data_IF_188323273145
#
_entry.id   IF_188323273145
#
_cell.length_a   1.000
_cell.length_b   1.000
_cell.length_c   1.000
_cell.angle_alpha   90.00
_cell.angle_beta   90.00
_cell.angle_gamma   90.00
#
_symmetry.space_group_name_H-M   'P 1'
#
loop_
_entity.id
_entity.type
_entity.pdbx_description
1 polymer ?
#
# COMPACT_ATOMS: atom_id res chain seq x y z
N UNK A 1 -14.86 -16.34 -19.57
CA UNK A 1 -14.33 -15.25 -18.80
C UNK A 1 -13.00 -15.90 -18.26
N UNK A 2 -12.29 -14.70 -18.60
CA UNK A 2 -10.58 -15.22 -18.16
C UNK A 2 -10.13 -14.47 -16.81
N UNK A 3 -9.32 -14.61 -16.50
CA UNK A 3 -8.87 -14.56 -15.58
C UNK A 3 -8.69 -12.61 -15.26
N UNK A 4 -8.31 -12.26 -16.52
CA UNK A 4 -7.95 -10.73 -16.73
C UNK A 4 -9.16 -9.99 -16.42
N UNK A 5 -10.62 -10.63 -16.97
CA UNK A 5 -11.93 -10.17 -16.39
C UNK A 5 -12.40 -10.04 -15.48
N UNK A 6 -11.86 -11.02 -14.69
CA UNK A 6 -12.09 -11.43 -13.43
C UNK A 6 -11.71 -10.61 -12.79
N UNK A 7 -10.32 -10.07 -12.43
CA UNK A 7 -9.76 -8.69 -12.15
C UNK A 7 -10.39 -7.73 -12.41
N UNK A 8 -10.62 -7.59 -13.63
CA UNK A 8 -11.15 -5.80 -13.99
C UNK A 8 -12.80 -5.91 -13.26
N UNK A 9 -13.48 -6.70 -13.06
CA UNK A 9 -14.91 -6.53 -12.22
C UNK A 9 -14.29 -6.46 -10.66
N UNK A 10 -13.46 -7.13 -10.39
CA UNK A 10 -12.92 -6.81 -8.90
C UNK A 10 -12.51 -5.26 -8.54
N UNK A 11 -11.86 -5.20 -9.27
CA UNK A 11 -11.32 -3.48 -9.22
C UNK A 11 -12.56 -2.29 -9.61
N UNK A 12 -13.13 -2.90 -10.66
CA UNK A 12 -14.92 -2.05 -10.68
C UNK A 12 -15.73 -1.87 -9.51
N UNK A 13 -15.78 -3.30 -9.09
CA UNK A 13 -16.15 -3.16 -7.66
C UNK A 13 -15.99 -2.44 -6.36
N UNK A 14 -14.29 -2.30 -6.27
CA UNK A 14 -13.91 -1.71 -5.19
C UNK A 14 -14.20 0.11 -5.20
N UNK A 15 -14.19 0.25 -6.27
CA UNK A 15 -14.47 1.80 -6.85
C UNK A 15 -13.78 2.77 -6.01
N UNK A 16 -13.97 3.49 -4.71
CA UNK A 16 -13.37 4.26 -4.28
C UNK A 16 -13.04 3.78 -2.85
N UNK A 17 -12.83 2.27 -2.38
CA UNK A 17 -11.97 1.64 -1.84
C UNK A 17 -10.81 1.01 -2.72
N UNK A 18 -10.54 0.76 -3.57
CA UNK A 18 -9.30 0.88 -4.40
C UNK A 18 -7.83 0.98 -4.43
N UNK A 19 -7.26 0.59 -3.82
CA UNK A 19 -5.93 1.15 -2.90
C UNK A 19 -4.78 2.27 -3.00
N UNK A 20 -4.89 2.03 -5.24
CA UNK A 20 -4.35 2.69 -5.82
C UNK A 20 -4.71 4.51 -5.47
N UNK A 21 -6.40 4.31 -5.63
CA UNK A 21 -7.16 5.82 -5.48
C UNK A 21 -7.04 6.14 -4.27
N UNK A 22 -6.84 5.40 -2.46
CA UNK A 22 -6.48 5.93 -1.84
C UNK A 22 -5.26 6.74 -1.43
N UNK A 23 -4.37 5.75 -2.52
CA UNK A 23 -3.06 6.48 -2.21
C UNK A 23 -2.61 8.05 -3.13
N UNK A 24 -3.41 7.73 -4.24
CA UNK A 24 -3.25 9.18 -5.18
C UNK A 24 -4.57 10.40 -4.61
N UNK A 25 -5.32 9.94 -4.08
CA UNK A 25 -6.48 11.39 -3.62
C UNK A 25 -6.25 11.33 -1.88
N UNK A 26 -5.72 10.76 -1.06
CA UNK A 26 -5.74 10.60 0.50
C UNK A 26 -4.70 11.01 0.84
N UNK A 27 -3.11 10.31 0.43
CA UNK A 27 -1.69 10.16 0.65
C UNK A 27 -0.95 11.03 -0.17
N UNK A 28 -1.13 11.26 -1.17
CA UNK A 28 -0.04 12.18 -1.81
C UNK A 28 -0.57 13.62 -2.34
N UNK A 29 -1.57 13.96 -1.57
CA UNK A 29 -2.55 15.01 -0.92
C UNK A 29 -1.80 15.97 -0.27
N UNK A 30 -0.91 15.13 0.15
CA UNK A 30 -0.70 15.80 1.89
C UNK A 30 1.08 15.83 1.94
N UNK A 31 1.30 16.17 3.13
CA UNK A 31 2.73 16.24 2.99
C UNK A 31 3.74 14.54 3.34
N UNK A 32 4.40 14.47 2.89
CA UNK A 32 4.88 12.51 2.30
C UNK A 32 6.63 12.72 2.14
N UNK A 33 6.93 12.22 2.95
CA UNK A 33 8.34 11.70 2.53
C UNK A 33 8.44 10.42 1.67
N UNK A 34 9.43 9.89 0.73
CA UNK A 34 9.49 8.77 -0.10
C UNK A 34 9.98 8.31 1.35
N UNK A 35 9.85 6.79 1.08
CA UNK A 35 10.51 5.50 1.62
C UNK A 35 10.57 4.29 0.76
N UNK A 36 11.66 4.13 0.97
CA UNK A 36 12.28 2.79 -0.11
C UNK A 36 12.48 1.40 0.95
N UNK A 37 11.80 0.64 0.09
CA UNK A 37 11.70 -0.75 0.93
C UNK A 37 13.38 -1.73 0.63
N UNK A 38 14.13 -0.87 -0.27
CA UNK A 38 15.42 -1.24 -1.40
C UNK A 38 15.35 -2.60 -2.30
N UNK A 39 16.40 -3.07 -2.02
CA UNK A 39 16.27 -4.76 -2.86
C UNK A 39 15.42 -5.49 -2.05
N UNK A 40 13.53 -5.96 -2.24
CA UNK A 40 13.02 -6.62 -2.09
C UNK A 40 12.52 -8.27 -2.40
N UNK A 41 12.49 -8.76 -1.84
CA UNK A 41 12.41 -10.04 -3.00
C UNK A 41 11.26 -10.31 -3.67
N UNK A 42 11.19 -10.80 -5.23
CA UNK A 42 9.89 -10.96 -5.02
C UNK A 42 9.13 -11.57 -4.67
N UNK A 43 7.51 -11.06 -4.55
CA UNK A 43 6.48 -11.06 -3.03
C UNK A 43 7.50 -11.74 -1.65
N UNK A 44 7.66 -11.07 -0.79
CA UNK A 44 8.38 -10.96 0.43
C UNK A 44 6.88 -11.23 1.13
N UNK A 45 7.56 -12.89 2.21
CA UNK A 45 6.53 -12.93 3.46
C UNK A 45 6.97 -11.47 4.19
N UNK A 46 5.75 -10.88 4.50
CA UNK A 46 5.71 -9.59 5.66
C UNK A 46 5.12 -10.07 6.75
N UNK A 47 5.57 -9.58 7.84
CA UNK A 47 5.38 -10.13 9.17
C UNK A 47 5.56 -8.79 9.89
N UNK A 48 4.63 -8.46 10.82
CA UNK A 48 5.10 -7.25 12.18
C UNK A 48 5.50 -7.53 13.18
N UNK A 49 6.59 -7.69 13.55
CA UNK A 49 7.23 -8.26 15.10
C UNK A 49 7.37 -7.01 16.24
N UNK A 50 6.66 -7.01 17.37
CA UNK A 50 7.09 -6.40 18.68
C UNK A 50 8.04 -7.51 18.89
N UNK A 51 8.84 -6.24 19.24
CA UNK A 51 10.23 -6.41 20.46
C UNK A 51 10.61 -5.39 21.17
N UNK A 52 11.59 -5.75 21.78
CA UNK A 52 11.59 -4.83 23.38
C UNK A 52 12.57 -3.18 22.84
N UNK A 53 12.54 -3.42 21.63
CA UNK A 53 13.22 -1.87 21.14
C UNK A 53 12.16 -1.23 20.76
N UNK A 54 10.66 -1.70 20.32
CA UNK A 54 9.61 -0.96 19.82
C UNK A 54 8.84 -2.44 18.52
N UNK A 55 8.87 -2.13 17.02
CA UNK A 55 7.71 -2.43 16.36
C UNK A 55 8.93 -2.63 14.61
N UNK A 56 9.47 -3.92 14.40
CA UNK A 56 9.96 -4.04 13.14
C UNK A 56 8.86 -4.91 11.86
N UNK A 57 9.34 -4.24 10.97
CA UNK A 57 9.01 -5.06 9.70
C UNK A 57 9.54 -5.77 8.77
N UNK A 58 9.48 -7.45 8.95
CA UNK A 58 10.08 -8.40 8.57
C UNK A 58 9.58 -8.31 7.22
N UNK A 59 10.22 -8.29 6.21
CA UNK A 59 10.67 -8.71 4.90
C UNK A 59 11.30 -9.68 4.30
N UNK A 60 10.44 -11.20 4.56
CA UNK A 60 11.60 -12.16 4.28
C UNK A 60 13.10 -12.29 5.69
N UNK A 61 14.39 -12.16 4.82
CA UNK A 61 15.13 -11.87 5.83
C UNK A 61 15.84 -10.46 6.56
N UNK A 62 15.49 -9.29 5.69
CA UNK A 62 15.34 -8.32 6.60
C UNK A 62 14.55 -7.57 7.37
N UNK A 63 15.13 -6.91 8.01
CA UNK A 63 13.89 -6.28 8.89
C UNK A 63 14.28 -4.51 8.91
N UNK A 64 13.13 -3.76 8.95
CA UNK A 64 12.90 -2.44 8.94
C UNK A 64 12.49 -2.04 10.21
N UNK A 65 13.39 -0.91 11.12
CA UNK A 65 12.58 -0.82 12.02
C UNK A 65 11.41 0.27 11.47
N UNK A 66 10.60 0.15 12.48
CA UNK A 66 9.46 1.24 12.31
C UNK A 66 9.21 2.16 13.41
N UNK A 67 8.98 3.58 13.54
CA UNK A 67 9.05 4.40 14.88
C UNK A 67 8.10 3.87 15.72
N UNK A 68 6.45 3.13 15.10
CA UNK A 68 5.06 2.57 15.63
C UNK A 68 4.63 1.61 14.75
N UNK A 69 3.50 0.98 15.33
CA UNK A 69 3.06 0.25 14.90
C UNK A 69 2.42 0.44 13.90
N UNK A 70 1.69 1.87 13.89
CA UNK A 70 0.44 2.35 12.97
C UNK A 70 1.66 2.03 10.97
N UNK A 71 2.76 2.77 11.77
CA UNK A 71 3.99 2.61 10.70
C UNK A 71 4.40 1.76 9.49
N UNK A 72 4.29 0.91 10.44
CA UNK A 72 4.27 -0.71 10.38
C UNK A 72 3.58 -1.08 9.66
N UNK A 73 2.18 -1.27 9.99
CA UNK A 73 0.66 -1.55 9.15
C UNK A 73 0.88 -1.16 8.30
N UNK A 74 1.10 0.51 8.02
CA UNK A 74 1.05 1.52 6.94
C UNK A 74 1.93 0.82 6.05
N UNK A 75 3.15 0.14 5.99
CA UNK A 75 4.44 0.21 5.39
C UNK A 75 4.10 -1.64 4.94
N UNK A 76 3.45 -2.29 5.97
CA UNK A 76 3.21 -3.90 5.46
C UNK A 76 2.20 -4.36 4.00
N UNK A 77 1.32 -3.06 4.07
CA UNK A 77 0.38 -3.01 2.86
C UNK A 77 1.14 -2.84 1.57
N UNK A 78 1.73 -2.28 1.16
CA UNK A 78 2.49 -1.83 0.39
C UNK A 78 3.75 -2.86 0.02
N UNK A 79 4.16 -3.79 1.35
CA UNK A 79 5.55 -4.24 0.92
C UNK A 79 5.06 -5.72 0.51
N UNK A 80 3.49 -6.40 0.98
CA UNK A 80 3.16 -7.02 0.97
C UNK A 80 2.67 -7.06 -1.42
N UNK A 81 2.45 -5.75 -1.41
CA UNK A 81 1.92 -5.76 -2.89
C UNK A 81 3.45 -5.59 -3.54
N UNK A 82 4.71 -5.69 -3.12
CA UNK A 82 5.99 -5.64 -3.82
C UNK A 82 6.44 -4.24 -4.30
N UNK A 83 5.92 -3.56 -3.81
CA UNK A 83 5.96 -1.88 -4.16
C UNK A 83 7.75 -1.74 -3.88
N UNK A 84 8.36 -0.56 -4.69
CA UNK A 84 9.75 -0.42 -4.42
C UNK A 84 9.74 0.64 -3.36
N UNK A 85 8.91 1.46 -3.31
CA UNK A 85 9.11 2.85 -2.90
C UNK A 85 7.35 3.37 -2.89
N UNK A 86 7.16 3.70 -1.91
CA UNK A 86 6.11 4.75 -1.60
C UNK A 86 6.21 5.90 -0.75
N UNK A 87 4.97 7.19 -0.58
CA UNK A 87 5.04 8.00 0.00
C UNK A 87 4.84 7.34 1.54
N UNK A 88 5.06 8.31 2.49
CA UNK A 88 4.83 8.30 3.73
C UNK A 88 4.53 9.49 4.31
N UNK A 89 3.20 9.38 5.42
CA UNK A 89 2.51 10.59 5.21
C UNK A 89 3.73 11.59 6.95
N UNK A 90 4.10 12.67 6.62
CA UNK A 90 4.61 13.39 7.84
C UNK A 90 3.95 13.16 9.14
N UNK A 91 2.66 13.24 9.38
CA UNK A 91 1.83 13.26 10.12
C UNK A 91 1.32 11.89 10.71
N UNK A 92 1.78 11.31 11.57
CA UNK A 92 2.08 10.20 12.40
C UNK A 92 0.25 9.75 12.88
N UNK A 93 -0.23 11.34 13.17
CA UNK A 93 -1.69 10.59 13.46
C UNK A 93 -2.96 10.11 12.48
N UNK A 94 -2.38 10.55 11.18
CA UNK A 94 -3.02 10.19 10.24
C UNK A 94 -2.95 8.59 9.37
N UNK A 95 -0.88 8.22 9.46
CA UNK A 95 -0.56 6.89 9.55
C UNK A 95 -1.47 6.04 9.73
N UNK A 96 -2.35 6.15 11.10
CA UNK A 96 -3.03 4.72 11.92
C UNK A 96 -4.46 4.78 11.05
N UNK A 97 -4.83 6.13 10.56
CA UNK A 97 -6.23 5.87 9.98
C UNK A 97 -5.99 5.30 8.29
N UNK A 98 -4.87 5.97 7.77
CA UNK A 98 -4.56 4.98 6.70
C UNK A 98 -4.17 3.84 6.28
N UNK A 99 -3.53 3.11 7.60
CA UNK A 99 -3.33 1.90 7.51
C UNK A 99 -4.28 1.17 8.09
N UNK A 100 -5.58 1.34 8.64
CA UNK A 100 -6.52 1.11 8.42
C UNK A 100 -7.48 0.45 7.17
N UNK A 101 -7.42 1.84 6.54
CA UNK A 101 -8.21 1.82 5.53
C UNK A 101 -7.53 0.92 4.18
N UNK A 102 -6.04 1.44 3.99
CA UNK A 102 -5.34 0.57 3.13
C UNK A 102 -5.30 -0.83 3.66
N UNK A 103 -5.28 -1.85 4.82
CA UNK A 103 -5.52 -2.66 5.34
C UNK A 103 -7.03 -3.41 5.07
N UNK A 104 -7.93 -2.32 5.23
CA UNK A 104 -9.46 -2.88 4.80
C UNK A 104 -9.61 -2.75 3.74
N UNK A 105 -8.93 -2.43 2.42
CA UNK A 105 -9.01 -2.04 1.01
C UNK A 105 -8.33 -3.32 0.88
N UNK A 106 -7.31 -3.51 0.94
CA UNK A 106 -6.67 -5.10 0.37
C UNK A 106 -7.38 -6.10 1.06
N UNK A 107 -7.57 -6.64 2.23
CA UNK A 107 -8.97 -7.65 2.49
C UNK A 107 -9.88 -7.58 1.50
N UNK A 108 -10.85 -6.78 1.44
CA UNK A 108 -11.49 -6.49 0.42
C UNK A 108 -11.41 -7.06 -0.79
N UNK A 109 -10.31 -6.67 -1.43
CA UNK A 109 -9.69 -7.06 -3.02
C UNK A 109 -9.43 -8.23 -2.67
N UNK A 110 -8.84 -9.07 -1.65
CA UNK A 110 -8.91 -10.65 -2.05
C UNK A 110 -9.94 -11.34 -1.70
N UNK A 111 -10.54 -10.80 -0.61
CA UNK A 111 -12.36 -11.56 -0.55
C UNK A 111 -12.95 -11.43 -1.66
N UNK A 112 -13.62 -10.09 -2.08
CA UNK A 112 -14.03 -10.36 -3.44
C UNK A 112 -13.62 -10.81 -4.67
N UNK A 113 -12.27 -10.67 -4.71
CA UNK A 113 -11.59 -12.10 -6.05
C UNK A 113 -11.95 -13.16 -5.45
N UNK A 114 -11.87 -13.76 -4.62
CA UNK A 114 -11.86 -15.45 -3.73
C UNK A 114 -13.70 -15.57 -4.19
N UNK A 115 -14.31 -14.89 -3.58
CA UNK A 115 -16.00 -14.99 -3.74
C UNK A 115 -16.42 -15.10 -5.38
N UNK A 116 -15.77 -13.95 -6.42
CA UNK A 116 -15.98 -14.13 -7.10
C UNK A 116 -15.63 -15.66 -7.96
N UNK A 117 -14.45 -16.43 -7.92
CA UNK A 117 -13.51 -17.34 -8.58
C UNK A 117 -14.33 -18.64 -7.66
N UNK A 118 -15.25 -18.05 -6.99
CA UNK A 118 -15.29 -19.82 -5.84
C UNK A 118 -15.67 -20.64 -6.36
N UNK A 119 -15.99 -21.41 -7.63
CA UNK A 119 -16.43 -22.11 -8.09
C UNK A 119 -15.45 -22.35 -9.33
N UNK A 120 -14.14 -21.43 -8.66
CA UNK A 120 -12.67 -22.20 -9.93
C UNK A 120 -11.56 -22.63 -8.77
N UNK A 121 -10.99 -23.12 -10.02
CA UNK A 121 -9.56 -23.75 -8.95
C UNK A 121 -8.74 -23.00 -8.30
N UNK A 122 -7.75 -23.31 -7.53
CA UNK A 122 -7.48 -22.66 -6.56
C UNK A 122 -5.86 -22.02 -7.54
N UNK A 123 -5.71 -22.56 -8.62
CA UNK A 123 -4.38 -21.56 -10.14
C UNK A 123 -4.96 -20.92 -10.14
N UNK A 124 -6.59 -20.90 -10.50
CA UNK A 124 -7.24 -19.61 -10.88
C UNK A 124 -7.00 -18.74 -10.32
N UNK A 125 -7.35 -18.59 -9.18
CA UNK A 125 -7.84 -17.48 -7.63
C UNK A 125 -6.14 -16.93 -7.64
N UNK A 126 -5.79 -17.80 -7.44
CA UNK A 126 -3.34 -17.16 -7.11
C UNK A 126 -3.24 -16.70 -9.03
N UNK A 127 -3.85 -16.77 -9.76
CA UNK A 127 -3.77 -16.14 -10.91
C UNK A 127 -4.20 -14.91 -10.82
N UNK A 128 -5.81 -14.79 -10.13
CA UNK A 128 -6.66 -13.53 -10.07
C UNK A 128 -5.74 -12.37 -9.48
N UNK A 129 -5.21 -12.92 -8.32
CA UNK A 129 -4.74 -12.39 -6.90
C UNK A 129 -3.07 -11.84 -7.77
N UNK A 130 -2.48 -12.36 -8.30
CA UNK A 130 -1.08 -12.22 -8.87
C UNK A 130 -1.34 -10.96 -10.02
N UNK A 131 -2.80 -10.84 -10.91
CA UNK A 131 -2.87 -9.96 -12.11
C UNK A 131 -3.68 -8.44 -11.03
N UNK A 132 -4.46 -8.71 -9.97
CA UNK A 132 -4.60 -7.53 -8.82
C UNK A 132 -3.55 -6.85 -8.13
N UNK A 133 -2.95 -7.67 -7.90
CA UNK A 133 -1.81 -7.05 -7.39
C UNK A 133 -0.96 -6.57 -7.94
N UNK A 134 -0.19 -7.11 -9.02
CA UNK A 134 0.95 -6.57 -10.60
C UNK A 134 -0.01 -5.21 -10.08
N UNK A 135 -1.76 -4.85 -11.30
CA UNK A 135 -2.41 -4.18 -11.27
C UNK A 135 -1.57 -2.99 -10.64
N UNK A 136 -2.38 -3.53 -9.04
CA UNK A 136 -1.87 -2.12 -7.73
C UNK A 136 -0.47 -1.45 -7.81
N UNK A 137 0.47 -2.64 -7.90
CA UNK A 137 2.01 -2.23 -7.93
C UNK A 137 2.30 -1.25 -8.82
N UNK A 138 1.93 -1.57 -10.34
CA UNK A 138 1.97 -0.37 -11.25
C UNK A 138 1.34 0.70 -10.81
N UNK A 139 -0.22 0.53 -10.62
CA UNK A 139 -0.32 1.93 -10.74
C UNK A 139 0.03 3.05 -9.34
N UNK A 140 0.96 2.32 -8.29
CA UNK A 140 1.17 3.28 -7.00
C UNK A 140 2.64 3.46 -7.84
N UNK A 141 3.68 2.68 -8.76
CA UNK A 141 4.57 2.67 -9.31
C UNK A 141 4.73 3.74 -10.03
N UNK A 142 3.74 4.08 -11.05
CA UNK A 142 2.89 5.01 -11.84
C UNK A 142 3.10 6.38 -11.33
N UNK A 143 2.01 6.17 -10.17
CA UNK A 143 2.01 7.95 -9.40
C UNK A 143 3.29 8.32 -8.32
N UNK A 144 4.58 7.66 -8.22
CA UNK A 144 5.21 7.73 -7.66
C UNK A 144 5.34 7.80 -6.09
N UNK A 145 6.49 8.46 -5.57
CA UNK A 145 6.51 7.93 -3.84
C UNK A 145 5.95 9.68 -3.17
N UNK A 146 5.46 10.16 -4.57
CA UNK A 146 5.13 11.92 -4.49
C UNK A 146 6.41 12.72 -4.53
N UNK A 147 6.31 14.25 -4.39
CA UNK A 147 7.23 15.03 -4.45
C UNK A 147 8.38 14.72 -3.20
N UNK A 148 9.91 14.93 -3.71
CA UNK A 148 10.68 14.78 -2.66
C UNK A 148 11.04 16.15 -1.77
N UNK A 149 10.23 16.75 -1.82
CA UNK A 149 9.96 18.13 -0.89
C UNK A 149 8.55 18.54 -0.68
N UNK A 150 8.59 18.99 0.83
CA UNK A 150 7.05 19.38 0.33
C UNK A 150 7.20 20.71 0.12
N UNK A 151 5.89 21.38 -0.71
CA UNK A 151 6.12 22.85 -1.22
C UNK A 151 5.74 23.49 0.15
N UNK A 152 6.60 23.89 0.46
CA UNK A 152 6.53 25.12 1.69
C UNK A 152 6.22 26.71 0.78
N UNK A 153 4.41 26.30 1.22
CA UNK A 153 3.72 27.65 0.74
C UNK A 153 4.77 29.38 0.93
N UNK A 154 5.04 29.39 0.31
CA UNK A 154 5.37 31.24 0.31
C UNK A 154 4.70 31.68 0.81
N UNK A 155 4.75 32.30 2.26
CA UNK A 155 4.02 33.24 2.80
C UNK A 155 4.75 33.68 3.85
N UNK A 156 5.93 34.86 4.00
CA UNK A 156 6.72 36.07 4.71
C UNK A 156 5.16 36.88 4.67
N UNK A 157 4.20 36.97 5.38
CA UNK A 157 3.84 38.32 5.45
C UNK A 157 3.86 38.40 6.55
N UNK A 158 5.34 39.05 7.24
CA UNK A 158 5.89 39.87 8.43
C UNK A 158 4.98 41.08 8.38
N UNK A 159 3.66 41.30 8.22
CA UNK A 159 3.34 43.19 8.89
C UNK A 159 4.41 43.78 9.93
N UNK A 160 4.96 44.73 9.62
CA UNK A 160 5.60 45.68 10.30
C UNK A 160 4.60 46.43 11.16
#
# INVERSE_FOLDING_TARGET
>A
MTAEEYAEQVKTQLTDTWLPLIYTERILKTRTRSYHFGAAPRKPRVEIHHTLLGVELKLGQRRLLCPDLATARYLSVFARAGCREVAVPYDITRVSRLADELESSWHRMLILADHKATERTEAFKTRIHGLLIAKLRQEIADAGAGASVPEFGQTPDQRA
#
